data_IF_855507357827
#
_entry.id   IF_855507357827
#
_cell.length_a   1.000
_cell.length_b   1.000
_cell.length_c   1.000
_cell.angle_alpha   90.00
_cell.angle_beta   90.00
_cell.angle_gamma   90.00
#
_symmetry.space_group_name_H-M   'P 1'
#
loop_
_entity.id
_entity.type
_entity.pdbx_description
1 polymer ?
#
# COMPACT_ATOMS: atom_id res chain seq x y z
N UNK A 1 2.61 7.80 9.11
CA UNK A 1 3.69 8.89 8.47
C UNK A 1 3.59 10.02 8.08
N UNK A 2 4.19 11.38 8.17
CA UNK A 2 3.87 12.71 7.58
C UNK A 2 5.02 12.81 6.67
N UNK A 3 4.14 13.60 5.14
CA UNK A 3 4.27 14.30 4.52
C UNK A 3 5.44 15.67 4.24
N UNK A 4 6.09 16.28 4.47
CA UNK A 4 6.81 17.53 4.23
C UNK A 4 6.95 17.94 3.04
N UNK A 5 6.83 19.42 3.17
CA UNK A 5 7.05 19.87 1.96
C UNK A 5 6.17 19.97 0.66
N UNK A 6 4.76 19.30 0.75
CA UNK A 6 3.87 19.71 0.54
C UNK A 6 3.79 20.44 -0.43
N UNK A 7 2.81 20.45 -1.49
CA UNK A 7 2.31 21.36 -2.53
C UNK A 7 1.24 20.99 -2.92
N UNK A 8 -0.32 21.81 -2.79
CA UNK A 8 -1.63 21.37 -3.89
C UNK A 8 -1.13 22.12 -4.82
N UNK A 9 -2.06 20.89 -6.07
CA UNK A 9 -2.11 20.87 -7.58
C UNK A 9 -3.11 20.72 -7.96
N UNK A 10 -3.47 20.88 -9.08
CA UNK A 10 -4.15 20.44 -9.76
C UNK A 10 -3.82 19.37 -10.99
N UNK A 11 -4.55 18.16 -11.50
CA UNK A 11 -3.96 17.14 -12.27
C UNK A 11 -4.10 17.79 -13.40
N UNK A 12 -3.42 17.97 -14.14
CA UNK A 12 -3.89 17.76 -16.08
C UNK A 12 -3.63 16.49 -17.08
N UNK A 13 -2.64 15.25 -17.53
CA UNK A 13 -2.70 14.37 -17.23
C UNK A 13 -1.70 13.82 -17.42
N UNK A 14 -1.62 12.41 -17.46
CA UNK A 14 -0.64 11.18 -16.94
C UNK A 14 -0.06 10.71 -18.25
N UNK A 15 0.99 10.94 -19.16
CA UNK A 15 0.74 10.40 -20.36
C UNK A 15 1.83 8.89 -20.40
N UNK A 16 2.58 8.37 -19.26
CA UNK A 16 2.57 7.32 -18.79
C UNK A 16 2.56 7.08 -17.37
N UNK A 17 3.07 5.73 -16.58
CA UNK A 17 2.86 5.50 -15.57
C UNK A 17 3.50 5.82 -14.26
N UNK A 18 4.68 7.03 -15.23
CA UNK A 18 6.03 7.61 -14.00
C UNK A 18 5.69 9.61 -13.98
N UNK A 19 5.14 9.36 -14.82
CA UNK A 19 5.12 10.98 -15.39
C UNK A 19 3.79 11.35 -15.27
N UNK A 20 3.49 12.54 -14.77
CA UNK A 20 2.09 13.40 -14.56
C UNK A 20 2.46 14.92 -15.15
N UNK A 21 1.45 15.53 -15.40
CA UNK A 21 1.98 16.94 -15.91
C UNK A 21 0.05 17.35 -14.63
N UNK A 22 0.66 18.80 -13.92
CA UNK A 22 0.07 19.37 -12.96
C UNK A 22 0.30 20.99 -12.98
N UNK A 23 -1.03 21.11 -12.73
CA UNK A 23 -1.18 22.75 -12.96
C UNK A 23 -0.30 23.25 -10.75
N UNK A 24 0.30 23.87 -10.96
CA UNK A 24 1.18 24.60 -9.58
C UNK A 24 1.79 26.14 -10.33
N UNK A 25 0.86 26.30 -8.78
CA UNK A 25 1.33 27.95 -9.21
C UNK A 25 1.35 28.99 -10.44
N UNK A 26 0.21 28.54 -11.03
CA UNK A 26 -0.17 29.14 -12.57
C UNK A 26 0.36 28.36 -13.71
N UNK A 27 1.26 27.60 -13.64
CA UNK A 27 1.86 26.89 -14.79
C UNK A 27 2.04 25.03 -14.64
N UNK A 28 2.15 24.45 -15.78
CA UNK A 28 2.29 23.56 -16.24
C UNK A 28 4.04 22.64 -15.32
N UNK A 29 3.60 21.99 -14.73
CA UNK A 29 4.81 21.27 -13.68
C UNK A 29 4.51 19.84 -13.95
N UNK A 30 6.17 19.06 -14.63
CA UNK A 30 6.05 17.32 -15.09
C UNK A 30 6.79 16.86 -13.48
N UNK A 31 6.08 16.13 -13.08
CA UNK A 31 6.15 15.51 -11.77
C UNK A 31 6.31 13.78 -11.88
N UNK A 32 6.85 13.56 -10.58
CA UNK A 32 7.04 11.73 -10.63
C UNK A 32 5.62 11.25 -10.26
N UNK A 33 5.06 10.31 -10.92
CA UNK A 33 3.94 9.78 -10.21
C UNK A 33 4.53 8.37 -8.97
N UNK A 34 4.31 8.55 -7.82
CA UNK A 34 5.08 7.35 -7.24
C UNK A 34 3.96 5.97 -6.97
N UNK A 35 3.28 5.78 -8.07
CA UNK A 35 2.64 4.50 -8.18
C UNK A 35 2.76 4.04 -9.25
N UNK A 36 2.91 2.63 -9.72
CA UNK A 36 3.06 1.73 -11.36
C UNK A 36 1.78 1.39 -11.46
N UNK A 37 0.36 1.58 -10.52
CA UNK A 37 -0.58 1.09 -11.10
C UNK A 37 -1.51 2.47 -11.70
N UNK A 38 -2.85 1.82 -12.32
CA UNK A 38 -3.43 3.03 -13.26
C UNK A 38 -4.06 3.92 -12.37
N UNK A 39 -4.59 4.17 -11.11
CA UNK A 39 -5.22 4.93 -10.57
C UNK A 39 -6.34 5.63 -11.73
N UNK A 40 -6.79 5.32 -12.28
CA UNK A 40 -7.61 6.07 -13.47
C UNK A 40 -8.73 6.75 -12.95
N UNK A 41 -9.27 5.95 -11.69
CA UNK A 41 -10.63 6.51 -10.88
C UNK A 41 -9.83 7.71 -9.66
N UNK A 42 -8.45 7.70 -9.59
CA UNK A 42 -8.03 9.03 -9.06
C UNK A 42 -7.50 10.38 -9.39
N UNK A 43 -6.88 10.20 -10.11
CA UNK A 43 -6.53 11.25 -11.51
C UNK A 43 -6.94 11.47 -13.01
N UNK A 44 -8.20 12.18 -12.15
CA UNK A 44 -9.13 12.78 -13.59
C UNK A 44 -8.59 14.23 -13.86
N UNK A 45 -9.03 14.74 -15.07
CA UNK A 45 -8.32 16.06 -15.13
C UNK A 45 -8.77 17.47 -13.94
N UNK A 46 -8.62 17.96 -13.62
CA UNK A 46 -9.04 18.78 -12.42
C UNK A 46 -8.77 18.14 -10.63
N UNK A 47 -8.54 17.16 -10.63
CA UNK A 47 -8.71 16.90 -9.25
C UNK A 47 -7.58 17.35 -9.12
N UNK A 48 -7.61 17.56 -7.23
CA UNK A 48 -6.64 18.28 -6.63
C UNK A 48 -5.70 16.60 -6.20
N UNK A 49 -4.21 17.22 -6.36
CA UNK A 49 -3.20 16.55 -5.81
C UNK A 49 -2.44 17.01 -4.98
N UNK A 50 -1.64 16.13 -3.92
CA UNK A 50 -0.85 16.37 -3.39
C UNK A 50 0.75 16.14 -3.64
N UNK A 51 1.58 16.87 -4.33
CA UNK A 51 2.82 17.23 -4.58
C UNK A 51 3.92 16.97 -3.21
N UNK A 52 5.14 16.23 -3.41
CA UNK A 52 6.21 16.37 -2.34
C UNK A 52 7.25 16.90 -3.45
N UNK A 53 7.67 18.03 -2.87
CA UNK A 53 8.94 18.57 -3.11
C UNK A 53 10.24 18.07 -2.78
N UNK A 54 11.22 17.44 -3.53
CA UNK A 54 12.13 16.57 -3.35
C UNK A 54 13.32 17.41 -3.12
N UNK A 55 14.39 17.00 -2.18
CA UNK A 55 15.34 17.82 -1.72
C UNK A 55 16.59 17.20 -2.81
N UNK A 56 16.74 16.96 -3.90
CA UNK A 56 17.54 16.60 -4.34
C UNK A 56 17.58 17.40 -5.84
N UNK A 57 18.29 18.39 -6.01
CA UNK A 57 18.61 19.12 -7.05
C UNK A 57 18.70 18.00 -8.61
N UNK A 58 19.50 17.33 -8.73
CA UNK A 58 19.64 16.00 -9.71
C UNK A 58 18.34 15.61 -10.25
N UNK A 59 17.31 15.57 -9.39
CA UNK A 59 16.06 14.58 -10.15
C UNK A 59 15.52 15.51 -11.37
N UNK A 60 15.12 14.61 -12.25
CA UNK A 60 14.84 15.25 -13.76
C UNK A 60 13.65 15.81 -13.06
N UNK A 61 12.62 15.14 -12.25
CA UNK A 61 11.20 15.62 -11.20
C UNK A 61 11.84 16.18 -10.16
N UNK A 62 11.13 17.73 -9.93
CA UNK A 62 11.20 18.00 -8.43
C UNK A 62 10.20 17.89 -7.03
N UNK A 63 9.34 17.22 -8.19
CA UNK A 63 7.76 16.74 -7.45
C UNK A 63 7.48 15.30 -7.34
N UNK A 64 7.10 14.77 -6.27
CA UNK A 64 6.49 13.77 -6.49
C UNK A 64 4.90 13.70 -6.06
N UNK A 65 4.26 12.72 -7.11
CA UNK A 65 2.40 13.40 -6.43
C UNK A 65 2.33 11.86 -6.17
N UNK A 66 1.80 12.46 -4.66
CA UNK A 66 1.64 10.99 -3.13
C UNK A 66 0.11 11.04 -2.91
N UNK A 67 -0.34 11.91 -3.34
CA UNK A 67 -2.08 11.86 -3.11
C UNK A 67 -3.06 12.26 -4.10
N UNK A 68 -3.75 12.16 -3.60
CA UNK A 68 -5.27 12.19 -4.90
C UNK A 68 -6.63 12.86 -4.55
N UNK A 69 -7.26 13.86 -4.45
CA UNK A 69 -8.78 14.09 -4.01
C UNK A 69 -9.68 13.28 -4.56
N UNK A 70 -10.48 12.49 -4.39
CA UNK A 70 -11.83 11.71 -4.83
C UNK A 70 -12.94 12.47 -4.27
N UNK A 71 -13.84 12.84 -5.06
CA UNK A 71 -14.81 13.72 -4.84
C UNK A 71 -16.23 12.84 -4.04
N UNK A 72 -16.41 13.17 -2.68
CA UNK A 72 -16.94 12.44 -2.16
C UNK A 72 -16.31 11.34 -1.23
N UNK A 73 -15.13 10.69 -1.35
CA UNK A 73 -14.68 10.03 -0.80
C UNK A 73 -13.56 10.46 0.11
N UNK A 74 -12.72 12.03 -0.19
CA UNK A 74 -11.66 12.38 0.30
C UNK A 74 -10.49 12.34 -0.29
N UNK A 75 -9.34 12.32 0.67
CA UNK A 75 -7.75 12.11 -0.14
C UNK A 75 -7.90 10.56 0.41
N UNK A 76 -7.24 10.23 -0.86
CA UNK A 76 -6.60 9.05 -1.30
C UNK A 76 -5.00 8.72 -1.44
N UNK A 77 -4.14 8.51 -0.52
CA UNK A 77 -2.72 8.05 -0.48
C UNK A 77 -2.21 6.84 -1.82
N UNK A 78 -1.57 7.32 -2.44
CA UNK A 78 -1.09 6.91 -3.94
C UNK A 78 0.34 6.39 -3.94
N UNK A 79 1.18 7.32 -2.98
CA UNK A 79 2.00 6.65 -2.98
C UNK A 79 2.18 4.81 -2.44
N UNK A 80 3.01 4.25 -3.39
CA UNK A 80 3.42 2.83 -3.59
C UNK A 80 3.99 2.29 -2.29
N UNK A 81 5.09 3.66 -1.74
CA UNK A 81 6.05 3.16 -1.04
C UNK A 81 5.37 3.35 0.41
N UNK A 82 4.48 4.25 0.52
CA UNK A 82 4.13 4.39 1.84
C UNK A 82 3.52 3.38 2.98
N UNK A 83 2.22 1.72 1.94
CA UNK A 83 2.29 0.66 2.52
C UNK A 83 3.47 0.27 3.62
N UNK A 84 4.54 0.11 3.24
CA UNK A 84 5.89 -0.69 3.85
C UNK A 84 6.48 0.53 5.07
N UNK A 85 5.91 1.75 4.82
CA UNK A 85 6.34 2.91 6.05
C UNK A 85 5.53 3.03 6.74
N UNK A 86 4.24 2.68 6.88
CA UNK A 86 3.41 3.09 8.00
C UNK A 86 2.91 1.90 8.47
N UNK A 87 3.60 0.74 8.10
CA UNK A 87 3.65 -0.86 8.67
C UNK A 87 4.67 -0.53 9.88
N UNK A 88 5.63 -0.60 9.05
CA UNK A 88 7.08 -0.54 9.95
C UNK A 88 6.36 0.58 10.91
N UNK A 89 6.18 1.71 11.02
CA UNK A 89 5.58 2.73 12.15
C UNK A 89 4.43 2.28 12.96
N UNK A 90 3.21 1.84 12.39
CA UNK A 90 2.54 1.15 13.44
C UNK A 90 2.96 -0.46 14.02
N UNK A 91 4.12 -1.13 13.43
CA UNK A 91 4.90 -2.29 14.08
C UNK A 91 5.75 -1.77 15.61
N UNK A 92 6.22 -0.57 15.23
CA UNK A 92 7.61 0.09 16.39
C UNK A 92 6.30 0.69 17.48
N UNK A 93 4.60 0.62 17.20
CA UNK A 93 4.25 1.15 18.63
C UNK A 93 3.45 -0.10 19.12
N UNK A 94 4.24 -1.14 18.77
CA UNK A 94 3.79 -3.04 19.45
C UNK A 94 1.87 -2.97 19.69
N UNK A 95 1.49 -3.10 18.05
CA UNK A 95 0.45 -2.85 18.53
C UNK A 95 -0.89 -4.16 19.10
N UNK A 96 -1.78 -4.20 19.55
CA UNK A 96 -2.25 -5.41 20.25
C UNK A 96 -1.88 -6.88 19.47
N UNK A 97 -2.24 -7.15 18.47
CA UNK A 97 -1.97 -8.42 17.70
C UNK A 97 -0.58 -8.74 17.72
N UNK A 98 0.09 -8.06 18.20
CA UNK A 98 1.93 -7.93 18.05
C UNK A 98 2.28 -7.36 18.92
N UNK A 99 1.73 -7.93 20.41
CA UNK A 99 2.43 -7.39 22.02
C UNK A 99 4.24 -7.68 22.44
N UNK A 100 4.52 -7.15 22.44
CA UNK A 100 5.89 -7.49 22.87
C UNK A 100 7.03 -8.25 21.66
N UNK A 101 7.02 -6.95 20.75
CA UNK A 101 8.11 -7.34 19.58
C UNK A 101 9.25 -7.32 19.95
N UNK A 102 10.31 -8.13 20.23
CA UNK A 102 11.34 -8.30 20.28
C UNK A 102 12.72 -7.76 19.45
N UNK A 103 11.98 -8.65 18.38
CA UNK A 103 12.84 -8.26 17.08
C UNK A 103 11.54 -7.80 15.96
N UNK A 104 12.07 -6.74 14.64
CA UNK A 104 11.46 -6.30 13.64
C UNK A 104 12.69 -5.77 13.10
N UNK A 105 12.57 -7.13 11.74
CA UNK A 105 13.50 -7.32 10.47
C UNK A 105 12.97 -6.27 9.28
N UNK A 106 13.21 -5.12 8.53
CA UNK A 106 12.09 -5.26 7.37
C UNK A 106 13.05 -5.63 6.15
N UNK A 107 12.60 -6.16 5.39
CA UNK A 107 13.32 -6.72 4.00
C UNK A 107 13.98 -8.01 4.17
N UNK A 108 13.19 -8.86 4.98
CA UNK A 108 13.76 -10.15 5.68
C UNK A 108 14.04 -11.19 4.37
N UNK A 109 14.99 -11.73 4.17
CA UNK A 109 15.18 -12.91 3.54
C UNK A 109 14.64 -14.29 3.99
N UNK A 110 13.50 -14.81 3.43
CA UNK A 110 13.29 -16.46 4.12
C UNK A 110 13.20 -17.17 2.88
N UNK A 111 14.84 -18.26 2.99
CA UNK A 111 14.68 -19.03 1.94
C UNK A 111 15.08 -17.97 0.39
N UNK A 112 14.76 -18.33 -0.22
CA UNK A 112 15.09 -17.49 -1.68
C UNK A 112 13.46 -16.29 -2.20
N UNK A 113 12.78 -15.92 -0.83
CA UNK A 113 11.74 -14.97 -1.32
C UNK A 113 12.57 -13.79 -0.06
N UNK A 114 11.75 -12.91 -0.63
CA UNK A 114 12.28 -11.45 0.32
C UNK A 114 10.83 -10.75 0.72
N UNK A 115 10.29 -11.24 2.36
CA UNK A 115 9.09 -10.24 2.59
C UNK A 115 9.59 -8.97 3.15
N UNK A 116 8.40 -8.30 3.41
CA UNK A 116 8.60 -7.09 4.17
C UNK A 116 8.79 -7.02 5.33
N UNK A 117 8.14 -7.85 6.17
CA UNK A 117 9.11 -7.66 7.74
C UNK A 117 8.79 -9.41 8.30
N UNK A 118 9.98 -9.55 9.44
CA UNK A 118 10.00 -10.57 10.14
C UNK A 118 9.61 -9.42 11.49
N UNK A 119 8.78 -10.84 12.43
CA UNK A 119 8.66 -10.54 13.72
C UNK A 119 9.03 -11.14 14.92
N UNK A 120 9.62 -11.13 16.03
CA UNK A 120 9.68 -12.34 17.09
C UNK A 120 9.01 -11.35 17.55
N UNK A 121 7.68 -12.19 18.40
CA UNK A 121 6.81 -11.75 20.07
C UNK A 121 6.89 -12.96 20.87
N UNK A 122 7.63 -12.91 21.61
CA UNK A 122 7.95 -13.87 22.38
C UNK A 122 8.19 -15.54 21.64
N UNK A 123 7.84 -16.27 21.49
CA UNK A 123 8.16 -17.50 20.98
C UNK A 123 7.78 -17.87 19.63
N UNK A 124 6.51 -16.23 19.09
CA UNK A 124 6.19 -16.34 17.89
C UNK A 124 6.95 -16.00 16.79
N UNK A 125 7.11 -16.00 15.68
CA UNK A 125 8.19 -16.01 14.41
C UNK A 125 6.98 -15.58 13.50
N UNK A 126 7.14 -14.65 13.36
CA UNK A 126 5.64 -13.91 12.43
C UNK A 126 6.43 -13.19 10.87
N UNK A 127 6.01 -13.90 9.72
CA UNK A 127 6.12 -13.00 8.35
C UNK A 127 5.04 -12.09 8.03
N UNK A 128 5.37 -11.23 8.09
CA UNK A 128 4.14 -10.14 7.01
C UNK A 128 4.34 -9.65 5.74
N UNK A 129 3.53 -10.16 4.94
CA UNK A 129 3.95 -9.10 3.43
C UNK A 129 2.72 -8.38 3.36
N UNK A 130 3.33 -7.30 2.83
CA UNK A 130 2.50 -6.02 2.88
C UNK A 130 2.12 -5.77 1.27
N UNK A 131 0.68 -5.05 1.04
CA UNK A 131 -0.17 -4.91 -0.63
C UNK A 131 -0.59 -3.18 -0.15
N UNK A 132 -0.37 -2.50 -0.96
CA UNK A 132 -1.08 -1.17 -0.97
C UNK A 132 -2.39 -1.64 -2.00
N UNK A 133 -3.41 -1.03 -1.22
CA UNK A 133 -4.73 -0.89 -1.78
C UNK A 133 -5.29 0.45 -2.36
N UNK A 134 -5.60 0.45 -3.40
CA UNK A 134 -5.72 1.97 -3.76
C UNK A 134 -7.08 1.95 -4.79
N UNK A 135 -7.72 0.45 -4.83
CA UNK A 135 -8.83 0.41 -5.98
C UNK A 135 -9.95 0.23 -4.98
N UNK A 136 -11.25 0.89 -5.34
CA UNK A 136 -12.69 0.63 -4.10
C UNK A 136 -13.54 0.91 -5.54
N UNK A 137 -14.41 -0.14 -4.72
CA UNK A 137 -15.66 0.02 -6.13
C UNK A 137 -17.18 -0.76 -4.88
N UNK A 138 -17.75 0.38 -4.64
CA UNK A 138 -19.00 0.40 -3.83
C UNK A 138 -18.56 0.01 -2.35
N UNK A 139 -17.80 0.39 -1.99
CA UNK A 139 -17.06 0.71 0.00
C UNK A 139 -16.44 -0.34 -0.25
N UNK A 140 -15.67 -1.45 -1.12
CA UNK A 140 -15.34 -2.11 -1.06
C UNK A 140 -13.60 -1.98 -1.78
N UNK A 141 -12.47 -2.61 -1.15
CA UNK A 141 -11.10 -2.61 -1.76
C UNK A 141 -10.70 -3.42 -2.72
N UNK A 142 -9.95 -3.59 -3.44
CA UNK A 142 -9.63 -4.90 -4.54
C UNK A 142 -8.22 -4.55 -4.22
N UNK A 143 -7.46 -6.03 -4.24
CA UNK A 143 -6.30 -6.06 -4.91
C UNK A 143 -6.01 -7.17 -6.02
N UNK A 144 -5.37 -7.06 -6.69
CA UNK A 144 -4.72 -6.04 -7.48
C UNK A 144 -5.19 -5.17 -8.37
N UNK A 145 -5.20 -4.50 -8.61
CA UNK A 145 -5.65 -2.98 -9.68
C UNK A 145 -4.56 -3.22 -11.43
N UNK A 146 -3.82 -3.93 -11.28
CA UNK A 146 -3.14 -4.60 -12.33
C UNK A 146 -2.49 -6.39 -12.48
N UNK A 147 -2.55 -6.65 -13.21
CA UNK A 147 -1.70 -8.25 -13.09
C UNK A 147 -0.44 -8.02 -12.67
N UNK A 148 -0.45 -9.21 -11.36
CA UNK A 148 0.47 -9.29 -10.69
C UNK A 148 1.14 -10.80 -10.12
N UNK A 149 1.99 -11.20 -11.41
CA UNK A 149 2.89 -12.61 -11.31
C UNK A 149 3.67 -12.77 -10.18
N UNK A 150 4.52 -11.60 -9.86
CA UNK A 150 4.88 -11.39 -8.08
C UNK A 150 4.49 -11.80 -6.91
N UNK A 151 2.67 -10.72 -7.03
CA UNK A 151 2.02 -11.12 -5.70
C UNK A 151 1.35 -12.76 -5.77
N UNK A 152 1.53 -13.27 -6.73
CA UNK A 152 0.88 -15.03 -6.82
C UNK A 152 2.26 -15.42 -5.71
N UNK A 153 3.12 -15.22 -6.82
CA UNK A 153 4.42 -16.06 -5.88
C UNK A 153 4.72 -15.55 -4.48
N UNK A 154 4.16 -14.45 -4.17
CA UNK A 154 4.44 -14.19 -2.69
C UNK A 154 3.43 -15.14 -1.98
N UNK A 155 2.40 -15.28 -2.59
CA UNK A 155 1.60 -15.94 -1.42
C UNK A 155 2.04 -17.37 -1.51
N UNK A 156 2.37 -18.13 -2.55
CA UNK A 156 2.63 -19.18 -2.19
C UNK A 156 3.90 -19.47 -1.39
N UNK A 157 4.59 -18.63 -1.50
CA UNK A 157 5.85 -18.22 -0.39
C UNK A 157 5.24 -18.34 0.99
N UNK A 158 4.50 -16.95 1.08
CA UNK A 158 3.83 -17.23 2.31
C UNK A 158 3.24 -18.40 2.48
N UNK A 159 2.68 -19.27 2.08
CA UNK A 159 2.03 -20.98 2.18
C UNK A 159 2.84 -21.59 2.75
N UNK A 160 4.51 -21.58 1.35
CA UNK A 160 5.14 -22.50 2.09
C UNK A 160 5.57 -22.43 3.48
N UNK A 161 5.89 -20.65 3.85
CA UNK A 161 6.12 -20.55 5.60
C UNK A 161 5.42 -20.81 6.81
N UNK A 162 4.03 -20.92 6.16
CA UNK A 162 2.94 -21.43 7.08
C UNK A 162 3.58 -22.58 7.70
N UNK A 163 3.23 -23.48 6.69
CA UNK A 163 3.58 -24.83 6.47
C UNK A 163 4.83 -25.01 7.82
N UNK A 164 5.73 -24.29 7.40
CA UNK A 164 7.68 -24.36 8.08
C UNK A 164 6.94 -24.24 9.65
N UNK A 165 5.91 -23.71 10.21
CA UNK A 165 5.73 -22.89 11.42
C UNK A 165 5.52 -21.52 11.40
N UNK A 166 6.13 -20.75 10.72
CA UNK A 166 6.17 -19.72 10.84
C UNK A 166 4.12 -18.34 10.81
N UNK A 167 4.49 -17.57 11.88
CA UNK A 167 2.57 -17.35 11.54
C UNK A 167 2.65 -16.24 10.47
N UNK A 168 2.00 -16.39 9.56
CA UNK A 168 2.12 -15.44 8.12
C UNK A 168 1.21 -15.07 7.86
N UNK A 169 1.19 -13.37 7.11
CA UNK A 169 0.57 -12.21 7.13
C UNK A 169 0.37 -11.64 5.81
N UNK A 170 -1.09 -11.70 5.30
CA UNK A 170 -0.72 -10.89 4.11
C UNK A 170 -1.74 -9.43 4.55
N UNK A 171 -0.96 -8.09 4.86
CA UNK A 171 -1.21 -7.11 4.93
C UNK A 171 -1.60 -6.60 4.08
N UNK A 172 -2.96 -5.78 3.99
CA UNK A 172 -3.41 -4.71 2.85
C UNK A 172 -3.15 -3.38 3.60
N UNK A 173 -2.53 -2.46 3.48
CA UNK A 173 -2.57 -1.22 3.37
C UNK A 173 -3.67 -0.60 2.97
N UNK A 174 -5.32 -0.18 3.12
CA UNK A 174 -5.99 0.36 2.69
C UNK A 174 -6.17 2.37 3.00
N UNK A 175 -5.58 2.67 1.61
CA UNK A 175 -5.49 4.49 1.90
C UNK A 175 -6.19 4.80 0.79
N UNK A 176 -7.43 4.46 1.89
CA UNK A 176 -9.04 4.82 0.75
C UNK A 176 -9.97 4.91 2.15
N UNK A 177 -10.21 6.50 2.53
CA UNK A 177 -10.65 6.56 3.40
C UNK A 177 -12.34 5.69 3.36
N UNK A 178 -12.94 5.12 4.60
CA UNK A 178 -14.50 4.79 4.74
C UNK A 178 -14.09 3.23 3.95
N UNK A 179 -12.88 2.67 3.88
CA UNK A 179 -13.00 1.10 3.21
C UNK A 179 -12.14 0.60 4.50
N UNK A 180 -12.61 -0.66 4.58
CA UNK A 180 -12.49 -1.89 5.89
C UNK A 180 -12.28 -2.97 5.90
N UNK A 181 -11.90 -3.33 3.71
CA UNK A 181 -11.83 -4.77 3.55
C UNK A 181 -11.43 -4.54 2.23
N UNK A 182 -10.59 -5.64 2.16
CA UNK A 182 -9.77 -5.63 0.39
C UNK A 182 -10.58 -7.54 0.33
N UNK A 183 -11.10 -7.42 -1.46
CA UNK A 183 -11.02 -8.70 -1.78
C UNK A 183 -10.09 -8.91 -2.54
N UNK A 184 -9.52 -10.32 -3.60
CA UNK A 184 -9.18 -10.23 -4.79
C UNK A 184 -9.71 -9.83 -5.81
N UNK A 185 -9.41 -9.49 -6.42
CA UNK A 185 -9.36 -8.25 -8.34
C UNK A 185 -9.47 -9.75 -9.01
N UNK A 186 -10.36 -10.85 -8.38
CA UNK A 186 -10.40 -11.52 -9.63
C UNK A 186 -11.06 -11.49 -11.55
N UNK A 187 -11.50 -10.37 -11.47
CA UNK A 187 -11.77 -9.55 -12.86
C UNK A 187 -10.13 -8.92 -13.56
N UNK A 188 -9.29 -8.94 -12.84
CA UNK A 188 -8.21 -8.48 -13.27
C UNK A 188 -7.25 -9.03 -13.33
N UNK A 189 -6.89 -10.09 -11.93
CA UNK A 189 -5.90 -11.28 -12.12
C UNK A 189 -6.25 -12.73 -11.30
N UNK A 190 -7.54 -13.35 -12.19
CA UNK A 190 -7.93 -14.92 -11.15
C UNK A 190 -7.09 -15.47 -10.74
N UNK A 191 -5.76 -15.71 -10.79
CA UNK A 191 -4.86 -16.61 -10.14
C UNK A 191 -4.39 -15.49 -9.13
N UNK A 192 -3.99 -14.53 -8.54
CA UNK A 192 -4.37 -14.21 -7.43
C UNK A 192 -5.07 -14.30 -6.66
N UNK A 193 -6.55 -14.39 -6.77
CA UNK A 193 -7.82 -15.43 -6.16
C UNK A 193 -7.23 -16.93 -5.58
N UNK A 194 -7.15 -17.29 -6.38
CA UNK A 194 -6.58 -18.28 -6.50
C UNK A 194 -5.24 -19.09 -5.12
N UNK A 195 -4.85 -18.34 -4.91
CA UNK A 195 -3.48 -18.28 -4.81
C UNK A 195 -3.05 -17.76 -3.56
N UNK A 196 -4.27 -16.25 -3.18
CA UNK A 196 -4.47 -16.05 -1.91
C UNK A 196 -5.43 -16.87 -1.10
N UNK A 197 -6.49 -17.66 -1.67
CA UNK A 197 -7.65 -18.94 -1.05
C UNK A 197 -6.35 -19.96 -0.39
N UNK A 198 -5.95 -20.30 -1.64
CA UNK A 198 -4.28 -21.61 -0.69
C UNK A 198 -3.38 -21.06 0.01
N UNK A 199 -3.35 -19.88 0.41
CA UNK A 199 -2.32 -19.08 1.49
C UNK A 199 -3.30 -19.62 2.82
N UNK A 200 -4.51 -18.85 2.58
CA UNK A 200 -5.46 -18.95 3.65
C UNK A 200 -5.70 -20.36 4.01
N UNK A 201 -5.82 -21.43 3.11
CA UNK A 201 -6.19 -22.86 3.48
C UNK A 201 -4.39 -23.06 4.33
N UNK A 202 -3.43 -22.71 3.97
CA UNK A 202 -2.38 -23.33 4.49
C UNK A 202 -2.03 -22.17 6.04
N UNK A 203 -2.99 -21.51 6.34
CA UNK A 203 -2.60 -21.19 7.64
C UNK A 203 -2.57 -19.26 7.73
N UNK A 204 -2.23 -18.70 6.36
CA UNK A 204 -1.85 -17.48 6.30
C UNK A 204 -2.63 -16.58 6.75
N UNK A 205 -2.59 -15.45 7.05
CA UNK A 205 -3.65 -14.64 7.65
C UNK A 205 -3.82 -13.12 6.91
N UNK A 206 -5.21 -12.84 6.91
CA UNK A 206 -5.34 -11.64 5.91
C UNK A 206 -5.75 -10.58 6.66
N UNK A 207 -4.82 -9.88 6.83
CA UNK A 207 -4.94 -8.49 7.28
C UNK A 207 -5.39 -7.26 6.94
N UNK A 208 -6.33 -6.63 7.49
CA UNK A 208 -7.02 -5.19 6.37
C UNK A 208 -6.57 -4.54 7.39
N UNK A 209 -6.55 -3.13 6.66
CA UNK A 209 -5.21 -1.68 7.58
C UNK A 209 -5.67 -0.78 6.96
N UNK A 210 -7.29 -0.31 7.31
CA UNK A 210 -7.68 0.93 6.97
C UNK A 210 -6.94 2.05 7.67
N UNK A 211 -7.00 2.84 7.16
CA UNK A 211 -6.38 4.42 7.30
C UNK A 211 -6.80 5.71 7.65
N UNK A 212 -5.85 6.66 8.11
CA UNK A 212 -6.28 7.53 8.05
C UNK A 212 -5.81 8.55 7.07
N UNK A 213 -6.02 9.15 6.29
CA UNK A 213 -5.82 9.60 5.53
C UNK A 213 -5.95 11.26 5.38
N UNK A 214 -5.19 11.73 5.24
CA UNK A 214 -5.19 13.50 5.02
C UNK A 214 -4.23 13.76 3.47
N UNK A 215 -3.95 14.87 3.47
CA UNK A 215 -3.41 15.62 2.29
C UNK A 215 -2.03 15.09 2.65
N UNK A 216 -1.19 15.27 3.67
CA UNK A 216 -0.21 15.00 4.10
C UNK A 216 0.18 14.12 5.19
N UNK A 217 -0.85 13.47 5.43
CA UNK A 217 -0.70 12.10 6.35
C UNK A 217 -1.22 10.75 6.08
N UNK A 218 -0.59 9.56 5.89
CA UNK A 218 -1.28 8.52 6.39
C UNK A 218 -0.75 7.69 7.06
N UNK A 219 -1.60 7.14 8.77
CA UNK A 219 -1.54 6.67 9.79
C UNK A 219 -2.65 5.20 9.34
N UNK A 220 -2.59 4.25 10.12
CA UNK A 220 -3.36 3.33 10.15
C UNK A 220 -3.96 3.48 11.35
N UNK A 221 -5.54 3.48 10.99
CA UNK A 221 -6.81 3.71 12.05
C UNK A 221 -6.72 2.70 12.38
N UNK A 222 -7.51 1.68 12.28
CA UNK A 222 -7.76 0.62 12.90
C UNK A 222 -7.31 -1.13 12.54
N UNK A 223 -7.41 -1.94 12.64
CA UNK A 223 -7.14 -3.43 12.32
C UNK A 223 -8.33 -4.33 12.24
N UNK A 224 -8.52 -4.50 11.20
CA UNK A 224 -9.79 -5.65 10.64
C UNK A 224 -8.83 -6.74 10.46
N UNK A 225 -9.28 -8.06 11.29
CA UNK A 225 -8.70 -9.07 10.74
C UNK A 225 -9.79 -9.95 10.65
N UNK A 226 -9.63 -10.61 8.95
CA UNK A 226 -11.08 -11.75 9.08
C UNK A 226 -10.26 -13.13 9.57
N UNK A 227 -10.89 -13.60 10.67
CA UNK A 227 -11.07 -14.90 11.65
C UNK A 227 -10.77 -16.18 10.23
#
# INVERSE_FOLDING_TARGET
MKYKNISHARFIARPNRFVAYVGLDGRVETVHVKNTGRCKELLLPGSEVILVKTGNPRRKTQYDLVAAYKNGLGWVNIDSQAPNKVVKEWLNDSPALFKNITLLKPEYTYGRFRVDFYLECASRKILIEVKGCTLETDGIGYFPDAPTERGVKHLYELAGAARDGYECYIAFVIAIPGVRKVLPNVKTHPEFGTALAAAADAGVRVLCLPCNVSADELSISDIVTDI
#
